data_IF_259593697243
#
_entry.id   IF_259593697243
#
_cell.length_a   1.000
_cell.length_b   1.000
_cell.length_c   1.000
_cell.angle_alpha   90.00
_cell.angle_beta   90.00
_cell.angle_gamma   90.00
#
_symmetry.space_group_name_H-M   'P 1'
#
loop_
_entity.id
_entity.type
_entity.pdbx_description
1 polymer ?
#
# COMPACT_ATOMS: atom_id res chain seq x y z
N UNK A 1 87.55 3.93 -141.08
CA UNK A 1 87.45 5.15 -140.77
C UNK A 1 86.17 5.48 -139.66
N UNK A 2 87.20 5.95 -138.39
CA UNK A 2 86.29 5.47 -136.90
C UNK A 2 85.51 5.71 -136.24
N UNK A 3 84.35 4.86 -135.57
CA UNK A 3 82.93 4.92 -136.00
C UNK A 3 82.98 5.58 -134.59
N UNK A 4 83.53 6.13 -134.11
CA UNK A 4 83.26 6.46 -132.28
C UNK A 4 83.01 8.00 -132.94
N UNK A 5 81.88 7.99 -130.95
CA UNK A 5 81.01 9.13 -130.70
C UNK A 5 81.98 10.46 -130.93
N UNK A 6 81.16 11.69 -131.48
CA UNK A 6 81.62 13.25 -131.07
C UNK A 6 82.65 13.37 -129.60
N UNK A 7 81.97 12.58 -128.71
CA UNK A 7 82.08 12.70 -127.01
C UNK A 7 81.81 10.83 -126.27
N UNK A 8 83.11 10.53 -126.09
CA UNK A 8 82.90 8.81 -125.69
C UNK A 8 82.35 9.00 -124.10
N UNK A 9 81.43 7.73 -124.04
CA UNK A 9 80.68 7.54 -122.62
C UNK A 9 81.96 7.59 -121.38
N UNK A 10 83.30 6.87 -121.81
CA UNK A 10 83.91 6.49 -120.51
C UNK A 10 84.53 8.35 -120.01
N UNK A 11 84.37 9.06 -120.72
CA UNK A 11 84.99 10.49 -120.42
C UNK A 11 83.21 11.53 -119.84
N UNK A 12 82.36 11.05 -120.49
CA UNK A 12 81.42 12.06 -119.26
C UNK A 12 81.34 12.18 -117.53
N UNK A 13 81.61 12.74 -117.12
CA UNK A 13 81.49 13.41 -115.81
C UNK A 13 79.86 13.54 -115.82
N UNK A 14 78.81 12.47 -115.71
CA UNK A 14 77.36 12.71 -116.01
C UNK A 14 77.16 13.33 -115.02
N UNK A 15 77.49 13.64 -113.78
CA UNK A 15 77.23 14.64 -112.39
C UNK A 15 77.44 16.10 -112.97
N UNK A 16 78.72 16.21 -113.61
CA UNK A 16 79.14 17.63 -113.79
C UNK A 16 78.19 18.20 -115.35
N UNK A 17 78.05 17.51 -116.23
CA UNK A 17 77.18 17.25 -117.50
C UNK A 17 76.13 18.23 -117.08
N UNK A 18 75.59 17.56 -116.34
CA UNK A 18 74.16 17.51 -116.05
C UNK A 18 74.19 18.63 -114.65
N UNK A 19 74.76 19.29 -114.23
CA UNK A 19 74.60 20.67 -113.61
C UNK A 19 74.99 22.10 -114.16
N UNK A 20 74.01 23.14 -113.78
CA UNK A 20 74.51 24.42 -114.62
C UNK A 20 74.46 24.33 -115.87
N UNK A 21 75.03 25.55 -116.40
CA UNK A 21 75.22 25.61 -117.64
C UNK A 21 75.88 24.38 -118.65
N UNK A 22 77.05 23.49 -118.29
CA UNK A 22 77.53 22.97 -118.72
C UNK A 22 77.09 21.90 -119.80
N UNK A 23 75.66 21.10 -120.13
CA UNK A 23 75.05 21.16 -120.99
C UNK A 23 75.04 21.68 -121.91
N UNK A 24 74.79 23.02 -121.72
CA UNK A 24 74.56 23.90 -122.88
C UNK A 24 76.25 24.33 -123.44
N UNK A 25 76.82 24.12 -122.57
CA UNK A 25 78.17 24.31 -123.02
C UNK A 25 78.70 23.33 -124.15
N UNK A 26 78.46 22.29 -123.66
CA UNK A 26 78.72 20.79 -124.44
C UNK A 26 77.97 20.77 -125.26
N UNK A 27 76.44 20.96 -125.74
CA UNK A 27 75.90 21.28 -126.66
C UNK A 27 76.73 22.05 -127.69
N UNK A 28 77.08 23.32 -127.17
CA UNK A 28 77.15 24.64 -128.39
C UNK A 28 78.50 23.75 -129.05
N UNK A 29 79.77 22.78 -128.26
CA UNK A 29 81.06 22.50 -128.63
C UNK A 29 80.51 21.47 -129.73
N UNK A 30 79.74 20.39 -129.70
CA UNK A 30 79.02 19.49 -130.61
C UNK A 30 78.62 20.32 -131.94
N UNK A 31 77.99 21.54 -131.82
CA UNK A 31 77.47 22.27 -133.03
C UNK A 31 78.52 23.24 -133.63
N UNK A 32 79.76 23.55 -133.10
CA UNK A 32 80.69 24.17 -133.27
C UNK A 32 81.28 23.07 -133.92
N UNK A 33 81.90 21.98 -133.56
CA UNK A 33 82.31 20.87 -134.48
C UNK A 33 81.92 20.52 -135.56
N UNK A 34 80.73 19.88 -135.61
CA UNK A 34 79.51 19.80 -136.71
C UNK A 34 79.59 20.94 -137.82
N UNK A 35 79.63 22.26 -137.60
CA UNK A 35 79.50 23.39 -138.25
C UNK A 35 80.91 23.29 -138.88
N UNK A 36 82.13 22.99 -138.33
CA UNK A 36 83.18 23.03 -139.17
C UNK A 36 83.53 22.48 -140.23
N UNK A 37 82.79 21.36 -140.01
CA UNK A 37 82.75 20.66 -141.24
C UNK A 37 81.77 20.65 -142.29
N UNK A 38 82.10 20.90 -144.21
CA UNK A 38 81.45 21.29 -144.83
C UNK A 38 81.29 20.62 -146.32
N UNK A 39 80.92 19.46 -146.06
CA UNK A 39 81.52 18.10 -146.81
C UNK A 39 80.39 18.89 -148.45
N UNK A 40 81.21 18.34 -149.37
CA UNK A 40 80.60 18.91 -150.84
C UNK A 40 79.63 17.65 -151.16
N UNK A 41 77.98 18.15 -150.82
CA UNK A 41 76.89 17.39 -151.03
C UNK A 41 76.55 16.94 -152.42
N UNK A 42 77.39 17.33 -153.43
CA UNK A 42 77.60 16.76 -155.43
C UNK A 42 78.40 15.86 -155.18
N UNK A 43 79.33 15.67 -154.54
CA UNK A 43 79.83 14.00 -154.31
C UNK A 43 79.36 13.24 -153.71
N UNK A 44 79.44 12.08 -153.91
CA UNK A 44 78.86 10.76 -153.34
C UNK A 44 80.27 10.53 -152.19
N UNK A 45 81.34 11.06 -152.12
CA UNK A 45 82.28 11.39 -151.07
C UNK A 45 81.49 12.13 -149.70
N UNK A 46 81.00 13.47 -149.87
CA UNK A 46 80.38 13.90 -148.91
C UNK A 46 79.14 14.08 -148.81
N UNK A 47 78.42 13.19 -149.60
CA UNK A 47 77.30 12.89 -148.81
C UNK A 47 77.39 11.82 -147.40
N UNK A 48 78.43 11.17 -148.13
CA UNK A 48 78.36 9.87 -146.76
C UNK A 48 79.14 10.27 -145.84
N UNK A 49 79.80 11.44 -145.94
CA UNK A 49 81.18 12.17 -144.80
C UNK A 49 79.60 13.29 -143.91
N UNK A 50 78.61 13.67 -144.78
CA UNK A 50 77.10 13.91 -144.01
C UNK A 50 76.72 13.13 -142.99
N UNK A 51 76.28 11.69 -143.59
CA UNK A 51 75.39 10.83 -143.00
C UNK A 51 76.47 10.53 -141.95
N UNK A 52 77.62 10.06 -141.69
CA UNK A 52 78.98 10.61 -140.42
C UNK A 52 78.55 10.98 -139.63
N UNK A 53 78.31 12.33 -139.88
CA UNK A 53 78.63 13.39 -139.05
C UNK A 53 77.19 13.03 -138.25
N UNK A 54 75.69 13.33 -138.80
CA UNK A 54 74.53 12.84 -138.74
C UNK A 54 75.14 11.88 -137.38
N UNK A 55 75.30 10.85 -137.70
CA UNK A 55 75.33 9.31 -136.89
C UNK A 55 75.95 9.53 -135.86
N UNK A 56 77.16 10.28 -135.53
CA UNK A 56 77.93 10.80 -134.63
C UNK A 56 77.08 11.46 -133.53
N UNK A 57 76.48 12.40 -134.12
CA UNK A 57 75.65 13.86 -133.38
C UNK A 57 74.16 12.51 -132.66
N UNK A 58 74.12 11.72 -133.41
CA UNK A 58 72.88 11.06 -132.87
C UNK A 58 73.53 10.07 -131.58
N UNK A 59 74.86 9.57 -131.93
CA UNK A 59 75.58 8.74 -130.85
C UNK A 59 75.53 9.67 -129.45
N UNK A 60 76.18 10.79 -129.59
CA UNK A 60 76.41 11.57 -128.50
C UNK A 60 74.89 12.03 -127.86
N UNK A 61 73.92 12.12 -128.62
CA UNK A 61 72.45 12.47 -128.12
C UNK A 61 72.31 10.69 -126.89
N UNK A 62 72.45 9.81 -127.25
CA UNK A 62 72.19 8.70 -126.78
C UNK A 62 73.19 8.57 -125.59
N UNK A 63 74.57 8.70 -125.42
CA UNK A 63 75.45 8.70 -124.75
C UNK A 63 75.27 9.55 -123.75
N UNK A 64 74.54 10.72 -123.97
CA UNK A 64 74.18 12.01 -122.82
C UNK A 64 72.50 11.45 -122.30
N UNK A 65 71.44 10.89 -122.67
CA UNK A 65 70.58 10.22 -122.78
C UNK A 65 70.58 9.05 -121.48
N UNK A 66 71.89 8.18 -121.72
CA UNK A 66 72.04 7.17 -120.97
C UNK A 66 72.73 7.53 -119.52
N UNK A 67 73.65 8.23 -119.98
CA UNK A 67 74.37 9.27 -118.33
C UNK A 67 73.42 9.43 -117.54
N UNK A 68 72.74 10.08 -118.35
CA UNK A 68 71.54 10.70 -117.25
C UNK A 68 70.76 9.95 -116.04
N UNK A 69 70.02 9.07 -117.14
CA UNK A 69 69.38 7.64 -117.04
C UNK A 69 70.10 6.99 -115.37
N UNK A 70 71.45 6.84 -115.91
CA UNK A 70 72.57 6.22 -114.73
C UNK A 70 72.63 6.92 -114.03
N UNK A 71 72.90 7.82 -113.54
CA UNK A 71 72.80 8.90 -112.35
C UNK A 71 71.51 9.08 -111.93
N UNK A 72 70.20 9.08 -112.48
CA UNK A 72 69.16 9.70 -111.48
C UNK A 72 68.78 8.25 -111.04
N UNK A 73 69.14 6.60 -111.18
CA UNK A 73 69.01 5.27 -110.94
C UNK A 73 70.08 5.17 -109.64
N UNK A 74 71.30 5.91 -109.87
CA UNK A 74 72.15 5.57 -109.20
C UNK A 74 71.73 6.28 -107.54
N UNK A 75 71.07 7.94 -107.69
CA UNK A 75 70.32 8.91 -107.15
C UNK A 75 69.08 8.10 -106.18
N UNK A 76 68.24 7.91 -107.20
CA UNK A 76 67.43 6.62 -106.54
C UNK A 76 67.11 5.82 -105.37
N UNK A 77 69.32 4.67 -106.09
CA UNK A 77 69.52 4.07 -104.63
C UNK A 77 70.29 4.33 -103.74
N UNK A 78 70.50 5.63 -103.81
CA UNK A 78 71.08 6.44 -102.38
C UNK A 78 70.18 7.31 -101.61
N UNK A 79 69.17 7.76 -102.64
CA UNK A 79 68.14 7.92 -101.72
C UNK A 79 67.55 6.83 -101.06
N UNK A 80 67.47 5.47 -101.55
CA UNK A 80 66.62 4.58 -100.99
C UNK A 80 67.06 4.18 -99.63
N UNK A 81 68.65 3.84 -99.89
CA UNK A 81 69.46 3.38 -99.02
C UNK A 81 69.08 4.54 -97.54
N UNK A 82 69.54 5.66 -97.80
CA UNK A 82 69.35 6.82 -96.83
C UNK A 82 68.09 6.51 -96.45
N UNK A 83 66.81 6.54 -96.44
CA UNK A 83 65.20 5.95 -96.51
C UNK A 83 65.62 4.92 -95.37
N UNK A 84 65.89 3.79 -95.76
CA UNK A 84 66.30 2.85 -95.17
C UNK A 84 67.33 2.86 -93.65
N UNK A 85 68.07 3.76 -93.84
CA UNK A 85 69.05 4.06 -92.56
C UNK A 85 68.25 4.46 -91.54
N UNK A 86 67.14 5.84 -91.61
CA UNK A 86 66.35 6.38 -90.84
C UNK A 86 65.54 5.96 -90.44
N UNK A 87 65.04 4.75 -91.37
CA UNK A 87 64.02 3.64 -90.71
C UNK A 87 64.41 3.06 -89.42
N UNK A 88 65.60 2.34 -89.75
CA UNK A 88 66.38 1.54 -89.05
C UNK A 88 66.97 2.23 -87.66
N UNK A 89 67.22 3.06 -88.02
CA UNK A 89 67.48 4.37 -86.82
C UNK A 89 66.54 4.37 -85.86
N UNK A 90 65.16 4.81 -86.41
CA UNK A 90 64.19 5.45 -85.81
C UNK A 90 63.53 3.99 -85.19
N UNK A 91 63.58 3.05 -85.60
CA UNK A 91 62.90 1.48 -85.15
C UNK A 91 64.19 1.33 -84.12
N UNK A 92 65.18 1.46 -84.19
CA UNK A 92 66.38 1.17 -82.99
C UNK A 92 66.21 1.82 -81.91
N UNK A 93 65.99 3.34 -82.06
CA UNK A 93 66.13 4.09 -81.10
C UNK A 93 64.47 4.21 -80.30
N UNK A 94 63.10 3.89 -80.05
CA UNK A 94 62.27 3.44 -80.22
C UNK A 94 62.25 2.22 -79.21
N UNK A 95 63.11 1.37 -79.60
CA UNK A 95 62.90 0.24 -79.18
C UNK A 95 63.97 0.16 -78.06
N UNK A 96 64.82 1.03 -78.02
CA UNK A 96 65.41 1.01 -76.95
C UNK A 96 65.43 2.33 -75.78
N UNK A 97 64.28 3.19 -76.23
CA UNK A 97 63.71 3.95 -75.56
C UNK A 97 63.12 3.03 -74.42
N UNK A 98 62.22 2.49 -75.17
CA UNK A 98 61.48 0.99 -74.57
C UNK A 98 61.81 -0.15 -73.19
N UNK A 99 63.35 -0.58 -73.93
CA UNK A 99 64.00 -0.90 -72.99
C UNK A 99 64.42 -0.25 -71.92
N UNK A 100 64.91 0.52 -72.31
CA UNK A 100 65.24 1.87 -71.34
C UNK A 100 64.35 1.84 -70.16
N UNK A 101 63.26 2.05 -70.63
CA UNK A 101 62.24 2.25 -69.69
C UNK A 101 61.71 1.39 -69.02
N UNK A 102 61.31 0.09 -69.44
CA UNK A 102 60.73 -1.46 -68.73
C UNK A 102 60.99 -1.08 -67.42
N UNK A 103 62.43 -1.16 -66.84
CA UNK A 103 62.55 -1.00 -65.60
C UNK A 103 61.67 -0.33 -64.50
N UNK A 104 61.74 1.10 -65.11
CA UNK A 104 60.44 2.22 -63.97
C UNK A 104 59.29 1.38 -64.54
N UNK A 105 58.92 1.27 -65.29
CA UNK A 105 57.26 0.85 -66.11
C UNK A 105 56.76 -1.00 -64.59
N UNK A 106 57.65 -1.81 -65.04
CA UNK A 106 58.05 -2.55 -63.98
C UNK A 106 58.31 -1.94 -62.59
N UNK A 107 58.96 -1.12 -62.08
CA UNK A 107 59.00 -0.94 -60.41
C UNK A 107 57.66 -0.54 -59.74
N UNK A 108 56.99 0.81 -61.30
CA UNK A 108 55.94 1.82 -60.92
C UNK A 108 54.59 0.67 -60.65
N UNK A 109 54.83 -0.36 -61.33
CA UNK A 109 53.76 -1.42 -61.31
C UNK A 109 53.65 -2.25 -60.12
N UNK A 110 54.83 -2.72 -59.49
CA UNK A 110 55.58 -3.04 -58.39
C UNK A 110 54.66 -2.41 -57.33
N UNK A 111 55.49 -1.39 -57.06
CA UNK A 111 54.87 0.34 -56.20
C UNK A 111 53.25 0.23 -56.31
N UNK A 112 52.60 0.21 -56.89
CA UNK A 112 51.37 0.44 -57.24
C UNK A 112 50.64 -1.15 -56.82
N UNK A 113 51.15 -2.17 -56.70
CA UNK A 113 50.80 -3.73 -56.18
C UNK A 113 51.13 -3.35 -54.33
N UNK A 114 51.95 -2.85 -54.27
CA UNK A 114 52.45 -2.87 -53.06
C UNK A 114 51.69 -1.37 -51.95
N UNK A 115 51.24 -1.07 -52.37
CA UNK A 115 50.28 0.20 -52.02
C UNK A 115 49.05 -0.43 -52.04
N UNK A 116 48.19 -1.02 -52.81
CA UNK A 116 47.27 -2.08 -52.88
C UNK A 116 47.02 -3.03 -52.00
N UNK A 117 48.45 -3.86 -51.91
CA UNK A 117 48.29 -4.66 -50.99
C UNK A 117 48.21 -4.22 -48.98
N UNK A 118 48.92 -3.47 -49.37
CA UNK A 118 49.03 -2.75 -47.95
C UNK A 118 47.75 -1.63 -47.27
N UNK A 119 47.07 -1.23 -48.18
CA UNK A 119 45.54 -1.02 -48.32
C UNK A 119 44.94 -1.65 -48.08
N UNK A 120 45.07 -3.16 -48.22
CA UNK A 120 43.72 -3.65 -48.19
C UNK A 120 44.89 -4.59 -46.82
N UNK A 121 45.61 -4.70 -46.51
CA UNK A 121 45.52 -5.31 -44.87
C UNK A 121 45.41 -3.68 -44.22
N UNK A 122 45.89 -2.60 -43.86
CA UNK A 122 45.06 -2.09 -43.03
C UNK A 122 43.78 -2.10 -43.57
N UNK A 123 42.46 -1.94 -44.21
CA UNK A 123 41.42 -2.62 -44.09
C UNK A 123 40.94 -3.98 -43.18
N UNK A 124 41.34 -4.85 -43.70
CA UNK A 124 41.50 -6.08 -43.04
C UNK A 124 42.21 -5.81 -41.35
N UNK A 125 42.94 -5.89 -40.67
CA UNK A 125 43.49 -4.80 -39.59
C UNK A 125 42.13 -3.99 -38.71
N UNK A 126 41.46 -3.03 -39.73
CA UNK A 126 40.38 -2.06 -38.89
C UNK A 126 39.35 -2.82 -38.86
N UNK A 127 38.59 -3.69 -39.80
CA UNK A 127 38.01 -4.65 -39.41
C UNK A 127 37.81 -5.75 -38.61
N UNK A 128 39.20 -6.65 -38.49
CA UNK A 128 39.71 -7.28 -37.05
C UNK A 128 39.17 -6.54 -35.91
N UNK A 129 39.97 -5.28 -35.72
CA UNK A 129 39.97 -4.47 -34.63
C UNK A 129 38.49 -3.96 -34.10
N UNK A 130 37.94 -3.59 -34.91
CA UNK A 130 36.55 -3.60 -34.85
C UNK A 130 35.68 -4.60 -34.48
N UNK A 131 35.82 -5.81 -35.09
CA UNK A 131 35.02 -7.14 -34.57
C UNK A 131 35.48 -7.53 -32.82
N UNK A 132 36.73 -6.98 -32.60
CA UNK A 132 37.36 -7.69 -31.42
C UNK A 132 36.76 -6.21 -30.24
N UNK A 133 36.92 -5.42 -30.82
CA UNK A 133 35.90 -3.97 -30.03
C UNK A 133 34.40 -4.19 -30.14
N UNK A 134 33.93 -5.05 -30.86
CA UNK A 134 32.59 -5.07 -30.83
C UNK A 134 32.42 -6.28 -29.54
N UNK A 135 32.96 -7.48 -29.96
CA UNK A 135 32.83 -8.58 -29.04
C UNK A 135 32.85 -8.24 -27.49
N UNK A 136 34.22 -7.51 -27.29
CA UNK A 136 34.45 -7.49 -26.14
C UNK A 136 33.22 -6.47 -25.38
N UNK A 137 32.44 -5.60 -26.07
CA UNK A 137 31.29 -4.89 -25.55
C UNK A 137 30.60 -5.84 -25.42
N UNK A 138 29.70 -6.64 -26.30
CA UNK A 138 28.87 -7.75 -26.13
C UNK A 138 29.51 -8.41 -24.55
N UNK A 139 30.33 -8.99 -24.85
CA UNK A 139 31.16 -9.91 -23.35
C UNK A 139 30.95 -8.93 -22.28
N UNK A 140 31.34 -7.26 -22.26
CA UNK A 140 30.95 -6.75 -21.47
C UNK A 140 29.23 -6.66 -20.71
N UNK A 141 28.28 -6.49 -21.67
CA UNK A 141 26.99 -5.99 -21.27
C UNK A 141 26.82 -7.60 -20.92
N UNK A 142 26.92 -8.48 -21.52
CA UNK A 142 26.21 -10.11 -20.80
C UNK A 142 27.02 -10.25 -19.25
N UNK A 143 27.94 -9.96 -19.12
CA UNK A 143 28.86 -9.58 -17.61
C UNK A 143 27.56 -8.88 -16.91
N UNK A 144 27.61 -7.69 -16.99
CA UNK A 144 27.10 -6.80 -16.53
C UNK A 144 25.73 -7.14 -16.09
N UNK A 145 24.69 -8.02 -17.44
CA UNK A 145 23.49 -8.24 -17.38
C UNK A 145 23.47 -9.64 -16.19
N UNK A 146 24.30 -10.28 -16.05
CA UNK A 146 24.54 -11.68 -15.46
C UNK A 146 24.37 -10.93 -14.07
N UNK A 147 25.85 -9.78 -13.51
CA UNK A 147 25.48 -9.48 -11.98
C UNK A 147 24.22 -8.51 -11.79
N UNK A 148 23.67 -8.44 -12.40
CA UNK A 148 22.22 -7.41 -12.35
C UNK A 148 21.02 -8.34 -12.02
N UNK A 149 21.69 -9.27 -13.11
CA UNK A 149 20.39 -10.97 -12.67
C UNK A 149 20.85 -11.45 -11.11
N UNK A 150 21.85 -11.69 -10.93
CA UNK A 150 22.59 -11.99 -9.56
C UNK A 150 21.93 -11.61 -8.30
N UNK A 151 21.87 -9.91 -8.62
CA UNK A 151 21.91 -8.32 -7.36
C UNK A 151 20.27 -9.14 -7.68
N UNK A 152 19.60 -9.01 -8.21
CA UNK A 152 18.18 -8.94 -8.01
C UNK A 152 17.79 -10.34 -7.81
N UNK A 153 18.04 -11.95 -7.85
CA UNK A 153 18.06 -12.49 -7.53
C UNK A 153 18.54 -12.47 -5.92
N UNK A 154 19.14 -12.14 -5.59
CA UNK A 154 19.98 -11.98 -4.02
C UNK A 154 19.50 -11.24 -3.30
N UNK A 155 18.69 -9.91 -3.53
CA UNK A 155 17.70 -8.96 -3.09
C UNK A 155 16.41 -9.64 -2.98
N UNK A 156 16.05 -10.51 -4.30
CA UNK A 156 14.38 -10.88 -3.97
C UNK A 156 14.58 -12.35 -2.83
N UNK A 157 15.46 -12.98 -2.57
CA UNK A 157 15.91 -14.11 -1.95
C UNK A 157 16.05 -13.71 -0.50
N UNK A 158 16.72 -12.37 0.24
CA UNK A 158 16.68 -11.41 1.01
C UNK A 158 15.34 -10.55 1.58
N UNK A 159 14.67 -10.38 0.82
CA UNK A 159 13.16 -9.96 0.87
C UNK A 159 12.25 -10.96 1.42
N UNK A 160 12.03 -12.40 0.80
CA UNK A 160 11.50 -13.51 1.00
C UNK A 160 11.84 -13.61 2.20
N UNK A 161 13.37 -13.74 3.02
CA UNK A 161 13.70 -14.00 4.06
C UNK A 161 13.35 -13.39 5.37
N UNK A 162 13.55 -11.88 4.41
CA UNK A 162 12.84 -11.04 6.19
C UNK A 162 11.40 -11.33 6.11
N UNK A 163 10.47 -11.37 4.95
CA UNK A 163 8.97 -12.02 5.25
C UNK A 163 8.62 -12.74 6.24
N UNK A 164 9.51 -14.16 5.98
CA UNK A 164 9.33 -15.07 6.38
C UNK A 164 9.77 -15.05 7.62
N UNK A 165 10.62 -14.70 8.37
CA UNK A 165 10.94 -13.94 9.26
C UNK A 165 9.88 -13.10 10.01
N UNK A 166 9.62 -12.36 9.76
CA UNK A 166 8.10 -11.26 10.30
C UNK A 166 7.03 -11.69 10.26
N UNK A 167 6.61 -12.82 9.10
CA UNK A 167 5.50 -13.71 9.69
C UNK A 167 5.53 -14.43 10.41
N UNK A 168 6.90 -15.47 10.95
CA UNK A 168 6.85 -16.06 11.87
C UNK A 168 7.35 -15.12 13.35
N UNK A 169 7.72 -14.17 13.11
CA UNK A 169 7.77 -13.18 14.91
C UNK A 169 6.58 -12.82 15.21
N UNK A 170 5.56 -12.42 13.89
CA UNK A 170 4.08 -11.96 14.23
C UNK A 170 3.58 -13.42 14.68
N UNK A 171 3.63 -14.48 13.38
CA UNK A 171 3.10 -15.57 14.47
C UNK A 171 3.51 -16.23 16.39
N UNK A 172 4.56 -15.69 16.50
CA UNK A 172 4.99 -15.98 17.71
C UNK A 172 4.31 -15.13 18.52
N UNK A 173 4.13 -13.86 18.58
CA UNK A 173 3.87 -12.92 19.20
C UNK A 173 2.42 -12.81 18.97
N UNK A 174 1.72 -13.19 18.39
CA UNK A 174 -0.03 -13.70 18.47
C UNK A 174 -0.35 -14.82 19.36
N UNK A 175 0.89 -15.82 19.10
CA UNK A 175 0.55 -17.00 20.59
C UNK A 175 0.81 -16.88 21.58
N UNK A 176 1.86 -15.72 21.77
CA UNK A 176 2.29 -15.33 23.17
C UNK A 176 1.10 -14.29 23.72
N UNK A 177 0.33 -13.61 22.67
CA UNK A 177 -0.90 -12.77 23.52
C UNK A 177 -1.45 -13.61 23.73
N UNK A 178 -2.22 -14.46 22.87
CA UNK A 178 -3.43 -15.30 22.77
C UNK A 178 -3.21 -16.34 24.52
N UNK A 179 -1.82 -16.61 24.59
CA UNK A 179 -1.36 -17.59 26.00
C UNK A 179 -1.74 -16.32 27.21
N UNK A 180 -0.70 -14.99 26.72
CA UNK A 180 -1.14 -14.08 27.88
C UNK A 180 -2.64 -13.73 28.18
N UNK A 181 -3.77 -13.47 27.31
CA UNK A 181 -5.18 -13.37 27.10
C UNK A 181 -5.88 -14.57 28.35
N UNK A 182 -5.18 -16.01 27.36
CA UNK A 182 -5.60 -17.22 28.33
C UNK A 182 -5.30 -17.65 29.43
N UNK A 183 -4.32 -16.85 30.28
CA UNK A 183 -3.74 -16.69 31.63
C UNK A 183 -4.52 -15.65 32.06
N UNK A 184 -4.67 -14.38 31.78
CA UNK A 184 -5.41 -13.14 32.43
C UNK A 184 -6.65 -13.91 32.05
N UNK A 185 -7.69 -14.52 31.57
CA UNK A 185 -8.83 -14.75 31.90
C UNK A 185 -8.96 -15.84 32.77
N UNK A 186 -7.93 -17.16 32.85
CA UNK A 186 -7.93 -17.83 33.55
C UNK A 186 -7.86 -17.01 35.52
N UNK A 187 -6.86 -16.31 35.02
CA UNK A 187 -6.57 -15.62 36.51
C UNK A 187 -8.03 -14.58 37.08
N UNK A 188 -9.30 -13.85 36.06
CA UNK A 188 -9.93 -12.99 36.50
C UNK A 188 -11.04 -14.44 36.88
N UNK A 189 -11.45 -15.24 35.72
CA UNK A 189 -12.49 -16.43 36.32
C UNK A 189 -12.27 -16.79 37.73
N UNK A 190 -10.53 -17.28 37.74
CA UNK A 190 -10.57 -17.40 39.40
C UNK A 190 -11.04 -16.75 40.46
N UNK A 191 -10.22 -15.76 39.86
CA UNK A 191 -10.61 -14.11 41.27
C UNK A 191 -11.98 -14.37 41.32
N UNK A 192 -12.90 -14.16 39.97
CA UNK A 192 -14.25 -13.53 40.21
C UNK A 192 -14.97 -15.02 41.14
N UNK A 193 -14.67 -16.71 40.82
CA UNK A 193 -15.14 -17.75 41.41
C UNK A 193 -14.86 -17.33 42.95
N UNK A 194 -13.52 -16.71 43.28
CA UNK A 194 -13.19 -16.48 44.59
C UNK A 194 -14.36 -15.58 45.30
N UNK A 195 -14.06 -14.73 44.51
CA UNK A 195 -15.11 -13.57 44.94
C UNK A 195 -16.52 -13.77 45.26
N UNK A 196 -17.11 -14.41 44.26
CA UNK A 196 -18.89 -15.20 44.30
C UNK A 196 -18.44 -16.38 45.31
N UNK A 197 -17.81 -17.14 45.67
CA UNK A 197 -17.43 -18.28 47.09
C UNK A 197 -17.98 -17.01 48.03
N UNK A 198 -16.50 -16.14 48.33
CA UNK A 198 -16.86 -14.82 49.80
C UNK A 198 -18.31 -14.15 49.89
N UNK A 199 -18.71 -13.83 48.52
CA UNK A 199 -19.99 -13.11 48.71
C UNK A 199 -21.25 -14.03 49.14
N UNK A 200 -21.45 -15.44 48.65
CA UNK A 200 -22.21 -16.77 49.11
C UNK A 200 -21.74 -16.87 50.34
N UNK A 201 -20.90 -16.98 50.61
CA UNK A 201 -20.59 -17.36 52.21
C UNK A 201 -20.62 -16.29 53.26
N UNK A 202 -20.50 -15.02 52.71
CA UNK A 202 -20.98 -13.82 53.53
C UNK A 202 -22.57 -13.67 53.27
N UNK A 203 -23.57 -13.52 52.56
CA UNK A 203 -24.92 -13.74 52.39
C UNK A 203 -25.28 -15.22 53.02
N UNK A 204 -24.65 -16.34 53.18
CA UNK A 204 -24.98 -17.67 54.40
C UNK A 204 -25.00 -16.89 55.54
N UNK A 205 -23.59 -16.18 56.02
CA UNK A 205 -23.79 -15.82 57.52
C UNK A 205 -24.22 -14.29 57.73
N UNK A 206 -24.64 -13.77 56.74
CA UNK A 206 -26.01 -12.49 56.98
C UNK A 206 -27.20 -13.47 56.98
N UNK A 207 -27.63 -13.97 56.45
CA UNK A 207 -28.75 -14.96 56.30
C UNK A 207 -29.31 -15.74 57.52
N UNK A 208 -28.35 -16.43 58.12
CA UNK A 208 -27.72 -17.10 59.47
C UNK A 208 -28.19 -16.41 60.76
N UNK A 209 -27.39 -15.03 60.39
CA UNK A 209 -27.38 -13.86 61.63
C UNK A 209 -29.22 -13.55 61.72
N UNK A 210 -29.58 -12.94 60.57
CA UNK A 210 -30.83 -12.67 60.72
C UNK A 210 -31.99 -13.57 60.98
N UNK A 211 -31.57 -15.07 60.80
CA UNK A 211 -32.60 -16.01 61.12
C UNK A 211 -32.41 -16.51 62.56
N UNK A 212 -30.76 -16.33 63.06
CA UNK A 212 -30.84 -16.69 64.50
C UNK A 212 -31.68 -15.15 65.45
N UNK A 213 -31.94 -14.21 64.62
CA UNK A 213 -32.09 -13.19 65.06
C UNK A 213 -33.52 -12.98 65.80
N UNK A 214 -34.28 -13.29 64.32
CA UNK A 214 -35.48 -13.90 64.55
C UNK A 214 -35.78 -14.73 65.26
N UNK A 215 -35.52 -16.18 65.51
CA UNK A 215 -35.54 -16.87 66.58
C UNK A 215 -35.36 -16.37 67.64
N UNK A 216 -34.39 -15.32 67.95
CA UNK A 216 -33.93 -14.88 69.33
C UNK A 216 -35.30 -13.66 69.46
N UNK A 217 -35.77 -12.85 68.92
CA UNK A 217 -37.30 -12.22 68.99
C UNK A 217 -38.59 -12.87 69.24
N UNK A 218 -38.98 -14.10 68.15
CA UNK A 218 -39.47 -15.15 68.33
C UNK A 218 -39.92 -15.70 70.13
N UNK A 219 -38.23 -16.19 70.40
CA UNK A 219 -38.27 -16.37 71.93
C UNK A 219 -38.78 -15.65 72.55
N UNK A 220 -38.30 -14.02 72.94
CA UNK A 220 -38.45 -13.27 73.32
C UNK A 220 -40.03 -12.80 73.80
N UNK A 221 -40.72 -12.93 72.41
CA UNK A 221 -42.23 -12.40 72.03
C UNK A 221 -42.88 -13.56 72.88
N UNK A 222 -42.61 -14.70 72.71
CA UNK A 222 -43.40 -15.98 73.26
C UNK A 222 -43.15 -16.22 74.94
N UNK A 223 -41.84 -15.57 75.51
CA UNK A 223 -41.88 -14.80 76.88
C UNK A 223 -42.73 -13.86 77.46
N UNK A 224 -42.59 -12.98 76.83
CA UNK A 224 -43.11 -11.88 76.81
C UNK A 224 -44.77 -12.16 76.85
N UNK A 225 -45.32 -13.25 75.81
CA UNK A 225 -46.78 -13.17 75.96
C UNK A 225 -47.21 -14.52 77.37
N UNK A 226 -46.04 -15.43 77.62
CA UNK A 226 -46.53 -16.38 78.98
C UNK A 226 -46.44 -15.81 79.82
N UNK A 227 -45.37 -14.25 79.90
CA UNK A 227 -45.28 -13.85 81.10
C UNK A 227 -46.16 -12.25 81.16
N UNK A 228 -47.29 -12.12 80.36
CA UNK A 228 -48.10 -11.41 80.31
C UNK A 228 -49.60 -12.18 80.41
N UNK A 229 -49.66 -13.49 80.20
CA UNK A 229 -50.71 -14.55 80.39
C UNK A 229 -50.97 -14.99 81.77
N UNK A 230 -49.32 -15.19 82.51
CA UNK A 230 -49.50 -15.33 83.82
C UNK A 230 -49.98 -13.98 84.14
N UNK A 231 -49.82 -12.60 84.23
CA UNK A 231 -49.64 -11.55 84.44
C UNK A 231 -51.92 -11.53 84.61
N UNK A 232 -52.13 -11.34 83.46
CA UNK A 232 -53.60 -11.55 83.41
C UNK A 232 -54.14 -12.49 83.72
N UNK A 233 -53.99 -13.68 84.28
CA UNK A 233 -54.34 -14.70 85.23
C UNK A 233 -53.99 -14.58 86.58
N UNK A 234 -52.83 -13.73 87.30
CA UNK A 234 -53.05 -13.20 88.58
C UNK A 234 -53.90 -11.88 88.94
N UNK A 235 -54.19 -10.80 87.79
CA UNK A 235 -54.74 -10.46 87.77
C UNK A 235 -56.44 -10.30 87.30
N UNK A 236 -56.59 -11.63 86.90
CA UNK A 236 -58.08 -12.26 86.69
C UNK A 236 -58.21 -12.69 88.23
N UNK A 237 -57.53 -13.91 88.63
CA UNK A 237 -57.36 -14.19 90.08
C UNK A 237 -58.05 -13.09 91.32
N UNK A 238 -56.87 -12.17 91.31
CA UNK A 238 -56.69 -10.80 92.13
C UNK A 238 -58.44 -9.93 91.83
N UNK A 239 -58.88 -10.01 90.45
CA UNK A 239 -60.50 -9.24 90.14
C UNK A 239 -61.44 -10.39 90.64
N UNK A 240 -61.35 -11.70 90.81
CA UNK A 240 -62.39 -12.39 91.36
C UNK A 240 -62.47 -12.34 92.92
N UNK A 241 -61.31 -12.27 93.41
CA UNK A 241 -61.43 -12.56 94.95
C UNK A 241 -61.69 -10.97 95.46
N UNK A 242 -61.35 -10.07 94.70
CA UNK A 242 -61.45 -8.74 94.83
C UNK A 242 -63.11 -8.36 94.62
N UNK A 243 -63.99 -9.24 93.76
CA UNK A 243 -65.14 -9.29 93.52
C UNK A 243 -66.24 -9.86 94.46
N UNK A 244 -65.38 -11.25 94.87
CA UNK A 244 -66.29 -11.89 96.14
C UNK A 244 -66.08 -11.62 97.22
N UNK A 245 -65.23 -11.16 97.60
CA UNK A 245 -64.74 -10.24 98.67
C UNK A 245 -65.45 -8.66 98.98
N UNK A 246 -66.33 -8.08 97.73
CA UNK A 246 -67.16 -6.62 97.85
C UNK A 246 -68.37 -6.87 97.93
N UNK A 247 -68.26 -8.42 97.09
CA UNK A 247 -69.96 -8.93 97.21
C UNK A 247 -70.63 -9.43 98.34
N UNK A 248 -69.83 -10.04 99.15
CA UNK A 248 -69.56 -10.86 100.72
C UNK A 248 -69.96 -8.98 101.60
N UNK A 249 -69.43 -8.26 101.31
CA UNK A 249 -69.30 -6.97 102.64
C UNK A 249 -70.57 -6.19 101.86
N UNK A 250 -71.04 -5.93 100.44
CA UNK A 250 -72.23 -5.63 100.08
C UNK A 250 -73.29 -6.40 100.63
N UNK A 251 -73.47 -7.82 100.83
CA UNK A 251 -74.43 -8.71 101.14
C UNK A 251 -74.46 -7.75 102.73
N UNK A 252 -73.32 -8.03 103.82
CA UNK A 252 -73.51 -7.51 105.10
C UNK A 252 -74.08 -6.36 105.55
N UNK A 253 -73.42 -5.00 104.43
CA UNK A 253 -74.17 -3.57 104.61
C UNK A 253 -75.16 -3.47 104.59
N UNK A 254 -75.75 -3.85 103.60
CA UNK A 254 -76.87 -3.74 103.17
C UNK A 254 -78.41 -4.66 103.81
N UNK A 255 -78.36 -5.54 105.08
CA UNK A 255 -78.81 -6.59 106.08
C UNK A 255 -78.90 -5.40 107.04
N UNK A 256 -77.88 -4.91 107.50
CA UNK A 256 -77.83 -4.63 108.31
C UNK A 256 -78.43 -3.07 108.13
N UNK A 257 -78.50 -2.60 107.51
CA UNK A 257 -78.93 -1.16 106.78
C UNK A 257 -80.81 -1.63 107.06
N UNK A 258 -81.05 -2.66 106.52
CA UNK A 258 -82.56 -2.97 106.25
C UNK A 258 -83.29 -2.96 107.67
N UNK A 259 -81.81 -4.22 108.47
CA UNK A 259 -82.69 -3.79 109.68
C UNK A 259 -82.72 -2.42 110.76
N UNK A 260 -81.73 -1.96 110.83
CA UNK A 260 -81.94 -0.56 111.78
C UNK A 260 -82.83 0.04 110.74
N UNK A 261 -83.25 0.13 109.86
CA UNK A 261 -84.50 0.81 109.44
C UNK A 261 -86.01 0.52 109.67
N UNK A 262 -86.02 -1.18 109.76
CA UNK A 262 -87.09 -1.18 110.34
C UNK A 262 -87.53 -1.69 112.48
N UNK A 263 -86.15 -1.36 112.78
CA UNK A 263 -86.17 -1.09 114.34
C UNK A 263 -86.55 0.22 114.93
N UNK A 264 -86.11 1.36 113.71
CA UNK A 264 -86.99 2.50 114.55
C UNK A 264 -88.19 3.32 113.83
N UNK A 265 -88.75 2.29 112.46
CA UNK A 265 -90.30 2.37 112.47
C UNK A 265 -91.24 1.97 113.91
N UNK A 266 -91.05 0.92 114.42
CA UNK A 266 -91.17 0.29 115.37
C UNK A 266 -91.39 0.86 116.83
N UNK A 267 -90.23 1.80 117.25
CA UNK A 267 -90.53 2.45 118.50
C UNK A 267 -90.97 3.99 118.27
N UNK A 268 -91.20 4.53 117.27
CA UNK A 268 -91.61 5.91 117.26
C UNK A 268 -93.34 5.92 117.40
N UNK A 269 -93.92 4.36 117.11
CA UNK A 269 -94.97 4.22 117.19
C UNK A 269 -95.58 3.85 118.43
N UNK A 270 -94.31 2.92 119.79
CA UNK A 270 -94.95 3.17 120.46
C UNK A 270 -95.00 4.57 121.49
N UNK A 271 -93.70 5.02 121.46
CA UNK A 271 -93.56 6.74 122.27
C UNK A 271 -95.32 7.54 122.03
N UNK A 272 -95.44 7.60 121.13
CA UNK A 272 -96.92 7.83 120.89
C UNK A 272 -98.32 7.46 121.57
N UNK A 273 -98.56 6.17 121.96
CA UNK A 273 -99.39 5.29 123.09
C UNK A 273 -98.73 5.60 124.57
N UNK A 274 -97.78 6.05 124.55
CA UNK A 274 -97.11 6.26 125.90
C UNK A 274 -97.53 7.80 126.65
N UNK A 275 -98.04 8.57 125.90
CA UNK A 275 -98.03 9.64 126.04
C UNK A 275 -99.68 10.00 126.33
N UNK A 276 -100.79 9.25 125.54
CA UNK A 276 -102.00 9.29 126.01
C UNK A 276 -102.45 8.93 126.99
N UNK A 277 -101.70 7.52 127.60
CA UNK A 277 -102.36 6.93 128.58
C UNK A 277 -101.95 7.90 129.80
N UNK A 278 -100.90 8.55 129.74
CA UNK A 278 -100.75 10.01 130.97
C UNK A 278 -101.43 10.95 131.23
N UNK A 279 -101.38 11.37 130.23
CA UNK A 279 -102.98 12.51 129.64
C UNK A 279 -104.45 11.84 130.82
N UNK A 280 -104.79 11.06 130.46
CA UNK A 280 -106.02 10.17 130.73
C UNK A 280 -105.83 9.87 132.47
N UNK A 281 -104.55 9.61 132.23
CA UNK A 281 -104.54 8.98 133.90
C UNK A 281 -104.68 10.63 134.93
N UNK A 282 -104.16 11.65 134.66
CA UNK A 282 -104.24 12.69 134.93
C UNK A 282 -105.24 13.18 135.61
N UNK A 283 -106.20 13.42 134.41
CA UNK A 283 -107.99 13.84 134.26
C UNK A 283 -108.11 12.69 135.04
N UNK A 284 -108.63 11.57 135.34
CA UNK A 284 -109.23 10.53 135.72
C UNK A 284 -108.91 10.65 137.09
N UNK A 285 -107.05 10.63 137.65
CA UNK A 285 -107.23 10.87 139.24
C UNK A 285 -107.35 12.46 140.03
N UNK A 286 -107.30 13.72 138.90
CA UNK A 286 -108.31 14.39 139.37
C UNK A 286 -109.84 14.73 139.45
N UNK A 287 -110.74 13.83 138.64
CA UNK A 287 -112.25 13.85 139.01
C UNK A 287 -111.93 12.55 140.32
N UNK A 288 -110.96 11.76 140.69
CA UNK A 288 -111.08 11.04 141.46
C UNK A 288 -110.99 11.65 143.19
N UNK A 289 -110.03 12.61 143.25
CA UNK A 289 -109.74 13.45 144.45
C UNK A 289 -111.16 14.58 144.46
N UNK A 290 -111.27 14.81 143.47
CA UNK A 290 -112.53 15.91 143.88
C UNK A 290 -113.61 14.81 144.35
N UNK A 291 -114.51 13.80 144.10
CA UNK A 291 -114.82 13.13 144.40
C UNK A 291 -115.09 12.44 145.82
N UNK A 292 -113.43 12.09 146.04
CA UNK A 292 -113.02 11.57 148.04
C UNK A 292 -113.12 12.99 148.55
N UNK A 293 -113.48 14.49 147.93
CA UNK A 293 -112.86 15.42 149.08
C UNK A 293 -114.46 15.79 149.17
N UNK A 294 -115.25 15.39 148.85
CA UNK A 294 -116.82 15.33 149.21
C UNK A 294 -117.48 14.27 150.03
N UNK A 295 -116.46 13.28 150.76
CA UNK A 295 -116.85 11.97 151.31
C UNK A 295 -116.93 10.80 151.25
N UNK A 296 -117.07 10.39 149.58
CA UNK A 296 -117.44 9.57 149.10
C UNK A 296 -116.14 8.65 148.97
N UNK A 297 -116.09 7.41 149.52
CA UNK A 297 -115.00 6.14 149.30
C UNK A 297 -114.69 5.93 148.56
N UNK A 298 -113.35 6.08 148.48
CA UNK A 298 -112.31 5.90 147.02
C UNK A 298 -112.39 4.89 146.30
N UNK A 299 -113.43 3.96 147.12
CA UNK A 299 -113.08 2.29 146.26
C UNK A 299 -114.87 2.59 144.70
N UNK A 300 -115.53 3.01 145.43
CA UNK A 300 -116.41 3.25 144.74
C UNK A 300 -116.88 4.42 144.07
N UNK A 301 -115.76 5.84 144.06
CA UNK A 301 -115.30 6.74 143.17
C UNK A 301 -115.00 6.44 142.30
N UNK A 302 -113.40 5.41 142.58
CA UNK A 302 -112.55 4.86 140.99
C UNK A 302 -113.83 4.20 140.19
N UNK A 303 -115.08 3.21 141.10
CA UNK A 303 -115.92 2.51 140.47
C UNK A 303 -117.12 3.18 138.95
N UNK A 304 -117.10 4.81 139.96
CA UNK A 304 -118.25 5.46 139.03
C UNK A 304 -117.42 6.18 137.80
N UNK A 305 -116.09 6.25 138.48
CA UNK A 305 -115.02 6.87 137.20
C UNK A 305 -115.30 6.00 136.10
N UNK A 306 -115.13 4.85 136.51
CA UNK A 306 -114.72 3.66 135.59
C UNK A 306 -116.01 3.42 134.37
N UNK A 307 -117.49 3.48 135.07
CA UNK A 307 -118.46 3.58 134.39
C UNK A 307 -118.77 4.78 133.71
N UNK A 308 -118.52 5.75 134.01
CA UNK A 308 -118.29 6.67 133.38
C UNK A 308 -117.68 6.85 131.93
N UNK A 309 -116.18 6.76 132.54
CA UNK A 309 -114.95 6.21 131.05
C UNK A 309 -115.67 5.47 130.24
N UNK A 310 -116.13 4.57 130.36
CA UNK A 310 -116.61 3.47 129.67
C UNK A 310 -118.17 3.81 129.23
N UNK A 311 -118.49 4.70 129.46
CA UNK A 311 -119.94 4.85 128.64
C UNK A 311 -121.27 4.48 129.03
N UNK A 312 -120.90 3.35 129.99
CA UNK A 312 -122.25 2.79 130.65
C UNK A 312 -123.58 3.37 131.39
N UNK A 313 -122.80 4.88 131.68
CA UNK A 313 -123.89 5.75 132.27
C UNK A 313 -124.14 6.66 130.85
N UNK A 314 -125.62 6.76 131.10
CA UNK A 314 -126.11 7.05 129.96
C UNK A 314 -126.03 8.82 130.26
N UNK A 315 -125.94 9.18 128.88
CA UNK A 315 -125.87 10.97 128.76
C UNK A 315 -124.82 11.75 129.79
N UNK A 316 -123.61 10.87 130.33
CA UNK A 316 -122.49 11.40 131.09
C UNK A 316 -121.27 11.29 130.31
N UNK A 317 -119.81 11.36 130.59
CA UNK A 317 -119.03 11.36 129.64
C UNK A 317 -117.70 12.96 130.48
N UNK A 318 -116.51 11.78 130.29
CA UNK A 318 -114.69 12.70 130.97
C UNK A 318 -114.16 13.13 129.19
N UNK A 319 -114.28 14.29 129.62
CA UNK A 319 -113.49 15.19 128.75
C UNK A 319 -111.61 14.84 129.22
N UNK A 320 -111.18 14.10 128.25
CA UNK A 320 -109.79 13.98 127.88
C UNK A 320 -108.82 15.03 127.63
#
# INVERSE_FOLDING_TARGET
MDGSSLIPLETINAIEVFKGPNLDELLAKIRQETATIVPDVSTAGGRKEIASLAYKVARSKTTIDEAGKSLVAEWKKQAGEVDAARKKARDYLDALKDEIRAPLDAWEAEQARIEQEKREAEERAKAEAEAAARAELERREAEIRAREEAIAKAEAEARAKAEAEQAERDRIAREEQLRKEAEEKAKREAAEAIARAEAEAAQAKEAARLAAEQAEREKAEAAERAEREKQEAIARAELKAKQEAEEKERVRLAEEAKKAAEAARIKAEEDRRAADREHRKQVNNAALAALTDEGIDAEIAKRVITLIASGSVPHVSIKY
#
